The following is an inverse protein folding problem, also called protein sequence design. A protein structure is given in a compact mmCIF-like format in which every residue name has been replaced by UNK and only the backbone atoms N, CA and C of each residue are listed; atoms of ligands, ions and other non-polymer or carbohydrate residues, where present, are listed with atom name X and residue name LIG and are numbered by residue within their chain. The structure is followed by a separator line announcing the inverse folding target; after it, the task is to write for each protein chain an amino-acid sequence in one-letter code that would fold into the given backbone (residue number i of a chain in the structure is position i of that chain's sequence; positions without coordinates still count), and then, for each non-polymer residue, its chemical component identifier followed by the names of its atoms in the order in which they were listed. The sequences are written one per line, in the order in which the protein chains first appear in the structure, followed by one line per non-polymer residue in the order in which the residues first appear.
data_IF_137886584988
#
_entry.id   IF_137886584988
#
_cell.length_a   1.000
_cell.length_b   1.000
_cell.length_c   1.000
_cell.angle_alpha   90.00
_cell.angle_beta   90.00
_cell.angle_gamma   90.00
#
_symmetry.space_group_name_H-M   'P 1'
#
loop_
_entity.id
_entity.type
_entity.pdbx_description
1 polymer ?
#
# COMPACT_ATOMS: atom_id res chain seq x y z
N UNK A 1 27.05 -2.47 22.58
CA UNK A 1 27.12 -4.13 22.33
C UNK A 1 26.09 -5.00 22.73
N UNK A 2 24.61 -5.21 21.88
CA UNK A 2 25.07 -6.10 20.77
C UNK A 2 24.35 -7.16 21.07
N UNK A 3 23.09 -7.07 21.03
CA UNK A 3 21.86 -8.51 21.41
C UNK A 3 21.72 -9.24 20.44
N UNK A 4 21.75 -10.17 19.62
CA UNK A 4 21.91 -11.34 18.67
C UNK A 4 19.93 -11.69 19.20
N UNK A 5 19.44 -10.94 18.04
CA UNK A 5 18.01 -11.23 17.89
C UNK A 5 18.11 -12.23 16.64
N UNK A 6 17.91 -13.73 16.59
CA UNK A 6 17.86 -14.03 15.33
C UNK A 6 16.55 -14.47 14.71
N UNK A 7 15.80 -13.59 14.38
CA UNK A 7 14.83 -13.53 13.91
C UNK A 7 14.55 -13.97 12.68
N UNK A 8 14.53 -15.27 12.68
CA UNK A 8 14.44 -16.62 11.67
C UNK A 8 12.86 -16.63 10.48
N UNK A 9 13.78 -16.04 9.19
CA UNK A 9 12.74 -16.25 8.09
C UNK A 9 11.95 -16.84 7.80
N UNK A 10 10.81 -16.98 8.32
CA UNK A 10 9.45 -18.08 7.19
C UNK A 10 9.54 -17.75 6.48
N UNK A 11 9.74 -18.31 4.94
CA UNK A 11 9.27 -18.08 3.97
C UNK A 11 8.29 -18.65 3.64
N UNK A 12 6.91 -18.35 3.22
CA UNK A 12 5.89 -19.18 3.37
C UNK A 12 5.75 -18.89 1.47
N UNK A 13 6.58 -19.56 0.53
CA UNK A 13 6.55 -19.92 -0.83
C UNK A 13 5.78 -20.75 -1.50
N UNK A 14 4.84 -21.41 -1.48
CA UNK A 14 3.83 -22.89 -2.50
C UNK A 14 3.55 -23.35 -1.44
N UNK A 15 2.14 -23.79 -1.82
CA UNK A 15 1.05 -24.24 -0.66
C UNK A 15 0.33 -25.73 -0.86
N UNK A 16 1.96 -26.13 -0.81
CA UNK A 16 1.76 -27.31 -0.63
C UNK A 16 3.19 -28.54 -0.59
N UNK A 17 4.06 -27.85 0.35
CA UNK A 17 5.57 -28.25 0.33
C UNK A 17 6.58 -27.73 1.82
N UNK A 18 6.33 -27.83 2.82
CA UNK A 18 6.80 -27.58 3.76
C UNK A 18 8.23 -28.13 3.33
N UNK A 19 9.09 -26.63 2.63
CA UNK A 19 10.73 -27.15 2.69
C UNK A 19 11.39 -26.72 3.90
N UNK A 20 11.68 -28.15 4.40
CA UNK A 20 12.22 -27.80 5.68
C UNK A 20 14.38 -27.76 5.70
N UNK A 21 14.98 -26.92 6.21
CA UNK A 21 16.10 -26.71 5.80
C UNK A 21 16.79 -27.96 6.45
N UNK A 22 18.35 -27.77 5.58
CA UNK A 22 18.81 -29.12 6.13
C UNK A 22 19.98 -29.05 7.63
N UNK A 23 19.50 -27.59 7.98
CA UNK A 23 19.95 -28.15 9.33
C UNK A 23 19.20 -28.12 10.35
N UNK A 24 18.17 -28.01 10.06
CA UNK A 24 16.05 -28.59 10.77
C UNK A 24 16.85 -30.05 10.88
N UNK A 25 16.84 -30.83 9.37
CA UNK A 25 17.03 -32.01 9.78
C UNK A 25 18.03 -32.77 10.36
N UNK A 26 19.42 -31.78 10.09
CA UNK A 26 20.75 -32.12 11.15
C UNK A 26 20.37 -32.01 12.88
N UNK A 27 19.71 -31.36 13.48
CA UNK A 27 19.13 -31.07 14.30
C UNK A 27 18.11 -32.04 14.97
N UNK A 28 17.36 -32.50 14.24
CA UNK A 28 16.48 -33.96 14.22
C UNK A 28 17.53 -35.09 14.19
N UNK A 29 17.72 -35.50 13.60
CA UNK A 29 19.45 -36.34 13.34
C UNK A 29 19.93 -36.51 14.79
N UNK A 30 20.47 -35.47 14.81
CA UNK A 30 21.50 -35.54 16.17
C UNK A 30 20.43 -35.82 17.38
N UNK A 31 19.13 -35.30 17.52
CA UNK A 31 18.66 -35.85 18.50
C UNK A 31 17.74 -37.08 19.00
N UNK A 32 17.59 -37.87 18.07
CA UNK A 32 17.13 -39.24 17.31
C UNK A 32 18.62 -40.02 17.70
N UNK A 33 19.79 -39.75 17.49
CA UNK A 33 20.67 -40.30 17.60
C UNK A 33 21.15 -40.46 19.28
N UNK A 34 21.07 -38.94 19.99
CA UNK A 34 20.74 -38.98 21.37
C UNK A 34 20.41 -39.71 22.21
N UNK A 35 18.85 -39.81 21.42
CA UNK A 35 17.72 -40.92 21.98
C UNK A 35 18.50 -42.50 21.77
N UNK A 36 19.00 -42.77 20.96
CA UNK A 36 19.64 -44.12 20.85
C UNK A 36 20.98 -44.41 21.92
N UNK A 37 21.61 -43.71 22.19
CA UNK A 37 22.67 -43.83 23.19
C UNK A 37 22.44 -43.53 24.45
N UNK A 38 21.13 -43.40 24.58
CA UNK A 38 20.65 -43.74 26.12
C UNK A 38 20.65 -45.16 26.97
N UNK A 39 21.59 -45.60 27.61
CA UNK A 39 21.76 -46.70 28.80
C UNK A 39 20.44 -46.80 29.20
N UNK A 40 19.91 -48.55 29.84
CA UNK A 40 18.22 -48.59 30.69
C UNK A 40 18.77 -47.68 31.39
N UNK A 41 17.78 -46.85 31.97
CA UNK A 41 17.82 -46.25 33.18
C UNK A 41 16.77 -46.72 34.22
N UNK A 42 17.13 -46.59 35.19
CA UNK A 42 16.51 -47.28 36.35
C UNK A 42 14.75 -47.35 36.53
N UNK A 43 14.12 -47.99 36.56
CA UNK A 43 12.72 -47.57 36.35
C UNK A 43 12.22 -47.03 37.02
N UNK A 44 11.33 -45.74 36.66
CA UNK A 44 10.57 -44.83 36.83
C UNK A 44 9.85 -45.21 38.72
N UNK A 45 9.84 -44.78 39.50
CA UNK A 45 9.22 -44.82 40.49
C UNK A 45 7.75 -44.53 40.39
N UNK A 46 6.76 -45.01 40.23
CA UNK A 46 5.32 -44.20 40.25
C UNK A 46 4.83 -43.40 40.86
N UNK A 47 5.05 -42.11 40.51
CA UNK A 47 4.57 -40.81 41.34
C UNK A 47 3.36 -40.63 40.93
N UNK A 48 2.62 -40.71 42.29
CA UNK A 48 0.66 -40.73 41.72
C UNK A 48 0.53 -39.89 40.65
N UNK A 49 -0.42 -39.77 39.95
CA UNK A 49 -1.00 -38.43 39.15
C UNK A 49 -0.54 -37.48 39.57
N UNK A 50 -0.32 -36.24 39.43
CA UNK A 50 -0.15 -35.21 39.57
C UNK A 50 -2.04 -34.42 39.80
N UNK A 51 -1.81 -34.29 41.26
CA UNK A 51 -3.48 -34.28 41.74
C UNK A 51 -4.13 -32.67 41.20
N UNK A 52 -5.50 -32.67 40.27
CA UNK A 52 -5.39 -31.32 39.18
C UNK A 52 -6.07 -30.35 40.55
N UNK A 53 -5.13 -29.37 40.50
CA UNK A 53 -5.11 -28.34 41.30
C UNK A 53 -6.20 -27.54 40.78
N UNK A 54 -7.78 -27.53 41.73
CA UNK A 54 -8.86 -26.86 40.58
C UNK A 54 -8.41 -25.53 40.73
N UNK A 55 -7.50 -24.53 42.13
CA UNK A 55 -6.62 -23.50 41.56
C UNK A 55 -5.98 -23.04 40.62
N UNK A 56 -5.28 -24.26 40.17
CA UNK A 56 -4.31 -23.74 38.78
C UNK A 56 -5.52 -24.07 37.77
N UNK A 57 -6.78 -24.44 37.65
CA UNK A 57 -7.36 -25.23 36.37
C UNK A 57 -8.13 -23.60 36.59
N UNK A 58 -8.60 -22.94 37.38
CA UNK A 58 -9.52 -21.45 37.69
C UNK A 58 -8.59 -20.57 37.03
N UNK A 59 -7.16 -20.87 37.09
CA UNK A 59 -6.02 -19.08 36.72
C UNK A 59 -5.95 -19.77 34.95
N UNK A 60 -5.57 -20.58 34.51
CA UNK A 60 -5.59 -21.16 33.36
C UNK A 60 -7.16 -20.62 32.71
N UNK A 61 -8.32 -21.03 33.33
CA UNK A 61 -9.14 -20.25 32.78
C UNK A 61 -9.76 -19.35 32.84
N UNK A 62 -8.74 -18.15 33.57
CA UNK A 62 -9.10 -16.85 33.88
C UNK A 62 -7.69 -16.15 32.64
N UNK A 63 -6.65 -16.60 32.75
CA UNK A 63 -5.47 -16.74 31.54
C UNK A 63 -5.98 -16.87 30.54
N UNK A 64 -7.12 -17.60 29.76
CA UNK A 64 -7.33 -17.94 28.00
C UNK A 64 -8.47 -16.55 28.80
N UNK A 65 -9.78 -16.32 29.69
CA UNK A 65 -10.29 -15.39 28.75
C UNK A 65 -10.05 -13.80 29.16
N UNK A 66 -8.70 -13.92 29.72
CA UNK A 66 -8.43 -12.26 29.23
C UNK A 66 -7.69 -12.39 27.85
N UNK A 67 -7.29 -13.53 27.43
CA UNK A 67 -6.11 -13.47 26.47
C UNK A 67 -7.14 -12.69 25.45
N UNK A 68 -8.73 -13.65 25.51
CA UNK A 68 -9.46 -13.83 24.44
C UNK A 68 -10.25 -12.62 23.76
N UNK A 69 -10.29 -12.21 25.28
CA UNK A 69 -10.53 -10.53 25.09
C UNK A 69 -9.93 -9.50 24.83
N UNK A 70 -8.55 -9.44 24.77
CA UNK A 70 -7.51 -8.93 24.12
C UNK A 70 -7.60 -9.32 23.28
N UNK A 71 -7.38 -9.97 22.26
CA UNK A 71 -7.62 -10.51 21.01
C UNK A 71 -8.67 -9.28 20.10
N UNK A 72 -9.91 -10.52 21.14
CA UNK A 72 -11.33 -9.73 20.54
C UNK A 72 -11.01 -7.79 20.40
N UNK A 73 -10.23 -7.46 21.02
CA UNK A 73 -10.73 -5.89 21.73
C UNK A 73 -9.72 -5.27 20.00
N UNK A 74 -8.55 -6.17 20.33
CA UNK A 74 -7.12 -5.78 18.91
C UNK A 74 -8.44 -6.02 17.40
N UNK A 75 -9.14 -6.98 16.81
CA UNK A 75 -9.63 -7.25 16.04
C UNK A 75 -10.67 -6.19 15.67
N UNK A 76 -11.24 -5.36 16.41
CA UNK A 76 -12.26 -4.80 16.62
C UNK A 76 -11.83 -3.31 16.29
N UNK A 77 -10.91 -3.31 16.93
CA UNK A 77 -9.79 -2.09 16.84
C UNK A 77 -9.27 -1.75 15.57
N UNK A 78 -8.67 -3.00 14.60
CA UNK A 78 -7.99 -3.00 13.60
C UNK A 78 -9.36 -2.93 12.48
N UNK A 79 -10.56 -3.71 12.73
CA UNK A 79 -11.03 -3.48 12.16
C UNK A 79 -12.71 -2.09 11.49
N UNK A 80 -12.14 -1.01 12.94
CA UNK A 80 -12.91 -0.03 12.76
C UNK A 80 -11.72 0.47 11.95
N UNK A 81 -10.43 0.85 12.40
CA UNK A 81 -9.30 1.60 11.13
C UNK A 81 -9.97 1.23 9.94
N UNK A 82 -9.26 0.17 9.80
CA UNK A 82 -9.43 -0.50 8.20
C UNK A 82 -11.00 -0.05 7.29
N UNK A 83 -12.11 -0.22 8.08
CA UNK A 83 -13.30 0.24 7.39
C UNK A 83 -13.81 1.90 7.53
N UNK A 84 -12.48 2.07 8.31
CA UNK A 84 -12.66 4.01 8.34
C UNK A 84 -11.71 4.07 7.31
N UNK A 85 -10.78 3.96 7.08
CA UNK A 85 -9.26 3.77 5.75
C UNK A 85 -10.31 3.37 4.41
N UNK A 86 -11.44 2.89 4.38
CA UNK A 86 -11.72 2.28 2.51
C UNK A 86 -12.97 3.09 2.85
N UNK A 87 -13.28 3.83 3.53
CA UNK A 87 -14.32 4.62 3.44
C UNK A 87 -13.74 5.96 2.64
N UNK A 88 -12.85 5.94 3.45
CA UNK A 88 -12.01 7.60 3.20
C UNK A 88 -11.92 7.40 1.89
N UNK A 89 -11.43 5.82 1.15
CA UNK A 89 -10.43 5.62 -0.11
C UNK A 89 -11.46 5.68 -0.96
N UNK A 90 -12.71 4.78 -0.63
CA UNK A 90 -13.82 4.83 -2.19
C UNK A 90 -14.50 6.47 -2.10
N UNK A 91 -14.50 7.30 -0.76
CA UNK A 91 -14.88 8.97 -1.39
C UNK A 91 -13.89 9.65 -1.76
N UNK A 92 -12.99 9.85 -1.67
CA UNK A 92 -11.67 10.37 -2.31
C UNK A 92 -11.40 10.05 -3.61
N UNK A 93 -11.60 8.65 -4.18
CA UNK A 93 -11.71 7.97 -5.56
C UNK A 93 -13.04 8.87 -6.20
N UNK A 94 -14.00 9.07 -5.63
CA UNK A 94 -15.34 9.02 -5.74
C UNK A 94 -15.60 11.05 -6.30
N UNK A 95 -14.71 11.76 -5.19
CA UNK A 95 -14.52 12.74 -5.77
C UNK A 95 -13.45 13.29 -6.44
N UNK A 96 -12.72 12.50 -6.63
CA UNK A 96 -11.70 12.78 -7.91
C UNK A 96 -12.03 12.71 -9.22
N UNK A 97 -12.86 11.22 -9.86
CA UNK A 97 -13.60 10.88 -10.52
C UNK A 97 -14.68 11.82 -10.82
N UNK A 98 -15.39 12.64 -10.17
CA UNK A 98 -16.44 14.17 -9.95
C UNK A 98 -15.49 14.85 -10.94
N UNK A 99 -14.59 15.56 -10.33
CA UNK A 99 -13.41 16.69 -10.84
C UNK A 99 -13.25 16.10 -12.00
N UNK A 100 -12.53 15.29 -12.44
CA UNK A 100 -12.31 14.89 -13.87
C UNK A 100 -13.53 15.08 -14.62
N UNK A 101 -14.38 14.25 -14.21
CA UNK A 101 -15.77 14.70 -15.56
C UNK A 101 -16.39 16.05 -15.33
N UNK A 102 -16.21 16.94 -14.18
CA UNK A 102 -16.29 18.18 -14.71
C UNK A 102 -15.32 19.06 -15.33
N UNK A 103 -14.39 18.55 -15.56
CA UNK A 103 -13.29 19.37 -16.11
C UNK A 103 -13.14 18.70 -17.76
N UNK A 104 -13.69 17.12 -17.97
CA UNK A 104 -13.87 16.74 -19.33
C UNK A 104 -15.24 17.38 -19.69
N UNK A 105 -16.34 17.70 -19.08
CA UNK A 105 -17.83 18.19 -19.45
C UNK A 105 -17.35 19.93 -19.79
N UNK A 106 -16.46 20.50 -18.95
CA UNK A 106 -16.02 21.72 -19.61
C UNK A 106 -15.19 21.63 -20.64
N UNK A 107 -14.22 20.91 -20.95
CA UNK A 107 -13.85 20.81 -22.29
C UNK A 107 -14.49 20.33 -23.28
N UNK A 108 -15.83 19.45 -23.37
CA UNK A 108 -16.22 19.32 -24.11
C UNK A 108 -17.61 20.16 -24.54
N UNK A 109 -18.40 21.41 -23.51
CA UNK A 109 -18.94 21.79 -23.10
C UNK A 109 -19.20 23.49 -24.22
N UNK A 110 -18.01 23.91 -23.98
CA UNK A 110 -17.19 25.40 -24.61
C UNK A 110 -16.22 26.16 -24.70
N UNK A 111 -14.61 25.34 -25.03
CA UNK A 111 -13.84 25.94 -24.87
C UNK A 111 -12.95 25.63 -26.01
N UNK A 112 -13.10 26.07 -27.14
CA UNK A 112 -11.42 26.15 -28.13
C UNK A 112 -10.60 26.44 -27.31
N UNK A 113 -9.39 26.07 -27.53
CA UNK A 113 -8.36 26.29 -26.87
C UNK A 113 -7.90 27.72 -27.69
N UNK A 114 -7.99 28.82 -26.43
CA UNK A 114 -7.72 30.06 -26.95
C UNK A 114 -6.63 30.47 -27.99
N UNK A 115 -6.94 31.55 -28.28
CA UNK A 115 -6.35 31.66 -29.81
C UNK A 115 -5.91 30.90 -31.07
N UNK A 116 -6.57 29.91 -31.75
CA UNK A 116 -6.61 29.35 -32.61
C UNK A 116 -6.68 29.88 -33.94
N UNK A 117 -7.67 31.25 -34.16
CA UNK A 117 -7.20 32.03 -35.29
C UNK A 117 -6.01 32.61 -35.40
N UNK A 118 -5.07 33.49 -34.56
CA UNK A 118 -3.81 33.42 -34.18
C UNK A 118 -2.68 32.59 -34.21
N UNK A 119 -3.00 31.18 -34.16
CA UNK A 119 -2.02 30.11 -34.30
C UNK A 119 -2.42 29.60 -35.63
N UNK A 120 -3.27 29.46 -36.10
CA UNK A 120 -4.05 29.24 -37.61
C UNK A 120 -2.44 30.35 -38.78
N UNK A 121 -2.84 31.78 -38.00
CA UNK A 121 -1.84 32.85 -38.99
C UNK A 121 -0.35 32.43 -38.56
N UNK A 122 -0.27 32.67 -37.58
CA UNK A 122 1.45 31.92 -37.41
C UNK A 122 1.86 30.47 -37.96
N UNK A 123 1.10 29.71 -38.07
CA UNK A 123 1.23 28.04 -38.49
C UNK A 123 1.39 28.51 -40.47
N UNK A 124 0.57 29.44 -40.66
CA UNK A 124 0.63 29.03 -42.01
C UNK A 124 1.94 29.79 -42.60
N UNK A 125 2.14 31.56 -41.64
CA UNK A 125 3.58 31.95 -42.12
C UNK A 125 4.44 30.95 -42.07
N UNK A 126 4.76 30.22 -41.17
CA UNK A 126 5.78 29.65 -41.23
C UNK A 126 6.11 28.16 -41.82
N UNK A 127 4.80 27.57 -42.33
CA UNK A 127 4.81 27.13 -43.74
C UNK A 127 5.14 27.13 -45.14
N UNK A 128 4.77 28.91 -44.97
CA UNK A 128 5.00 29.74 -46.24
C UNK A 128 6.44 30.13 -46.10
N UNK A 129 7.09 30.04 -45.45
CA UNK A 129 8.18 30.76 -44.79
C UNK A 129 9.24 30.30 -44.02
N UNK A 130 9.72 28.46 -44.44
CA UNK A 130 10.43 27.81 -43.66
C UNK A 130 12.13 28.29 -43.30
N UNK A 131 12.66 29.22 -44.29
CA UNK A 131 14.33 29.58 -43.74
C UNK A 131 13.83 30.87 -43.25
N UNK A 132 12.70 31.45 -43.48
CA UNK A 132 12.39 32.95 -42.82
C UNK A 132 11.37 33.44 -42.02
N UNK A 133 11.90 32.98 -40.47
CA UNK A 133 10.68 32.71 -39.62
C UNK A 133 10.78 34.26 -38.99
N UNK A 134 11.73 35.33 -39.51
CA UNK A 134 11.41 36.34 -38.96
C UNK A 134 10.03 37.08 -39.34
N UNK A 135 9.69 36.78 -40.71
CA UNK A 135 8.86 37.50 -41.39
C UNK A 135 7.72 37.21 -40.83
N UNK A 136 7.91 36.12 -40.13
CA UNK A 136 6.49 35.83 -39.44
C UNK A 136 6.44 36.71 -37.47
N UNK A 137 7.38 36.99 -37.65
CA UNK A 137 7.15 37.95 -36.16
C UNK A 137 6.18 38.62 -35.43
N UNK A 138 5.59 39.61 -36.48
CA UNK A 138 4.31 40.02 -36.21
C UNK A 138 3.35 39.37 -35.97
N UNK A 139 3.09 38.33 -36.52
CA UNK A 139 2.22 37.11 -36.31
C UNK A 139 2.15 36.40 -34.87
N UNK A 140 3.41 36.15 -34.69
CA UNK A 140 4.04 35.61 -33.51
C UNK A 140 3.65 36.24 -31.84
N UNK A 141 4.21 37.79 -32.34
CA UNK A 141 3.48 38.73 -31.22
C UNK A 141 1.82 38.77 -31.18
N UNK A 142 1.13 38.57 -32.26
CA UNK A 142 -0.33 38.56 -32.18
C UNK A 142 -1.08 37.80 -31.18
N UNK A 143 -0.14 36.31 -31.46
CA UNK A 143 -0.71 35.35 -31.16
C UNK A 143 -0.34 34.82 -29.33
N UNK A 144 1.21 35.57 -29.10
CA UNK A 144 1.81 36.25 -27.30
C UNK A 144 0.65 37.06 -27.14
N UNK A 145 0.42 38.02 -27.48
CA UNK A 145 -1.01 39.22 -26.94
C UNK A 145 -2.40 38.33 -26.20
N UNK A 146 -2.63 37.24 -28.06
CA UNK A 146 -3.85 36.79 -27.11
C UNK A 146 -3.78 35.72 -26.15
N UNK A 147 -2.44 35.19 -26.30
CA UNK A 147 -2.37 33.75 -24.86
C UNK A 147 -2.14 34.80 -23.79
N UNK A 148 -1.47 35.67 -23.77
CA UNK A 148 -1.28 36.78 -22.56
C UNK A 148 -3.01 37.75 -22.16
N UNK A 149 -3.27 37.98 -23.14
CA UNK A 149 -5.16 38.37 -22.62
C UNK A 149 -5.87 37.11 -22.29
N UNK A 150 -5.87 36.18 -22.45
CA UNK A 150 -7.06 35.15 -22.20
C UNK A 150 -6.41 34.59 -20.79
N UNK A 151 -4.94 34.71 -20.56
CA UNK A 151 -4.58 33.76 -19.13
C UNK A 151 -4.94 34.45 -18.30
N UNK A 152 -4.79 36.33 -18.54
CA UNK A 152 -5.40 37.22 -17.67
C UNK A 152 -6.78 36.85 -16.93
N UNK A 153 -7.48 36.82 -18.33
CA UNK A 153 -9.02 36.80 -18.34
C UNK A 153 -9.31 35.62 -17.12
N UNK A 154 -8.60 34.33 -17.31
CA UNK A 154 -9.17 32.95 -17.01
C UNK A 154 -9.02 32.99 -15.34
N UNK A 155 -7.57 34.29 -14.90
CA UNK A 155 -6.90 34.24 -13.66
C UNK A 155 -8.30 35.01 -13.07
N UNK A 156 -8.90 35.75 -13.28
CA UNK A 156 -9.56 37.21 -13.40
C UNK A 156 -10.86 36.53 -12.77
N UNK A 157 -11.36 35.23 -13.49
CA UNK A 157 -12.57 34.82 -13.59
C UNK A 157 -12.59 33.71 -12.30
N UNK A 158 -11.53 33.60 -11.93
CA UNK A 158 -11.54 32.65 -10.59
C UNK A 158 -11.65 33.37 -9.36
N UNK A 159 -10.97 34.40 -9.26
CA UNK A 159 -10.67 35.46 -7.89
C UNK A 159 -12.51 36.17 -7.89
#
# INVERSE_FOLDING_TARGET
MGGSQSTRKLSVDNENAIQVSQEALDRIQAQLNAKQAEQPAPQPQYAPPPYYDKQKQHEYAAEEAYWARRIENLKRAHEKINSGMHLEYQKTLKEANELFDLVQADKVVNKLPPCQEEKGKMLECYSSNPDKSLLCSVLVNQFNDCVCRSRIAAVSASS
#
